data_IF_296998148343
#
_entry.id   IF_296998148343
#
_cell.length_a   1.000
_cell.length_b   1.000
_cell.length_c   1.000
_cell.angle_alpha   90.00
_cell.angle_beta   90.00
_cell.angle_gamma   90.00
#
_symmetry.space_group_name_H-M   'P 1'
#
loop_
_entity.id
_entity.type
_entity.pdbx_description
1 polymer ?
#
# COMPACT_ATOMS: atom_id res chain seq x y z
N UNK A 1 12.32 -44.34 -48.27
CA UNK A 1 12.63 -42.58 -48.60
C UNK A 1 12.93 -42.28 -47.28
N UNK A 2 14.15 -42.99 -46.44
CA UNK A 2 14.62 -41.71 -45.26
C UNK A 2 15.71 -40.51 -45.33
N UNK A 3 14.98 -39.55 -44.91
CA UNK A 3 15.57 -38.40 -44.87
C UNK A 3 15.59 -37.28 -44.21
N UNK A 4 16.54 -36.90 -43.56
CA UNK A 4 15.90 -35.42 -42.93
C UNK A 4 15.08 -35.17 -41.67
N UNK A 5 15.03 -36.19 -40.49
CA UNK A 5 14.58 -35.09 -39.38
C UNK A 5 15.26 -35.50 -38.32
N UNK A 6 16.39 -35.51 -38.39
CA UNK A 6 17.70 -35.41 -37.34
C UNK A 6 18.83 -34.55 -36.95
N UNK A 7 19.01 -33.56 -37.90
CA UNK A 7 20.57 -33.03 -38.14
C UNK A 7 19.67 -31.53 -37.66
N UNK A 8 18.18 -31.20 -37.47
CA UNK A 8 17.68 -29.92 -36.73
C UNK A 8 17.67 -29.48 -35.49
N UNK A 9 18.43 -30.52 -34.75
CA UNK A 9 18.86 -30.34 -33.17
C UNK A 9 19.87 -29.01 -33.58
N UNK A 10 19.48 -27.65 -33.83
CA UNK A 10 20.77 -26.68 -34.13
C UNK A 10 21.25 -26.62 -32.44
N UNK A 11 22.66 -26.69 -32.42
CA UNK A 11 23.14 -26.52 -30.96
C UNK A 11 23.43 -25.24 -31.15
N UNK A 12 22.59 -24.35 -29.87
CA UNK A 12 22.01 -23.06 -29.86
C UNK A 12 23.47 -22.79 -29.60
N UNK A 13 24.11 -21.80 -30.88
CA UNK A 13 25.74 -20.82 -30.63
C UNK A 13 25.76 -20.53 -28.76
N UNK A 14 27.01 -20.50 -28.68
CA UNK A 14 28.01 -20.03 -27.32
C UNK A 14 27.64 -18.66 -26.99
N UNK A 15 27.58 -17.83 -28.22
CA UNK A 15 27.12 -16.35 -27.86
C UNK A 15 25.47 -16.19 -27.96
N UNK A 16 24.74 -17.27 -28.56
CA UNK A 16 23.23 -17.37 -28.12
C UNK A 16 22.92 -17.42 -26.76
N UNK A 17 23.88 -17.94 -25.89
CA UNK A 17 23.92 -18.65 -24.40
C UNK A 17 23.88 -17.33 -23.44
N UNK A 18 25.11 -16.96 -24.05
CA UNK A 18 25.71 -15.85 -22.96
C UNK A 18 25.02 -14.30 -23.55
N UNK A 19 24.39 -14.64 -24.64
CA UNK A 19 23.29 -13.44 -24.56
C UNK A 19 22.00 -13.73 -23.68
N UNK A 20 21.64 -14.45 -23.27
CA UNK A 20 20.51 -15.04 -22.82
C UNK A 20 20.94 -14.71 -20.98
N UNK A 21 21.84 -14.95 -20.44
CA UNK A 21 22.68 -14.84 -19.61
C UNK A 21 22.94 -12.93 -18.83
N UNK A 22 22.92 -12.37 -20.19
CA UNK A 22 23.06 -11.06 -20.22
C UNK A 22 21.76 -10.04 -20.55
N UNK A 23 20.70 -11.37 -20.97
CA UNK A 23 19.23 -10.19 -20.64
C UNK A 23 18.78 -9.99 -19.41
N UNK A 24 18.79 -8.69 -18.96
CA UNK A 24 18.34 -8.79 -17.55
C UNK A 24 16.81 -9.97 -17.51
N UNK A 25 16.92 -10.82 -17.29
CA UNK A 25 15.43 -11.80 -17.01
C UNK A 25 14.40 -11.53 -16.27
N UNK A 26 14.32 -10.37 -15.50
CA UNK A 26 13.23 -9.40 -14.83
C UNK A 26 12.91 -8.24 -15.13
N UNK A 27 12.23 -8.68 -16.76
CA UNK A 27 11.11 -7.82 -17.06
C UNK A 27 9.79 -7.59 -16.22
N UNK A 28 9.31 -5.97 -15.97
CA UNK A 28 8.48 -5.33 -15.28
C UNK A 28 7.45 -6.48 -15.05
N UNK A 29 6.80 -7.15 -16.36
CA UNK A 29 5.49 -8.22 -16.56
C UNK A 29 6.15 -9.81 -15.72
N UNK A 30 7.36 -9.54 -15.23
CA UNK A 30 7.82 -10.76 -14.26
C UNK A 30 7.63 -10.38 -13.05
N UNK A 31 7.88 -9.69 -12.62
CA UNK A 31 8.00 -8.54 -11.12
C UNK A 31 6.29 -8.19 -10.86
N UNK A 32 5.74 -8.05 -11.49
CA UNK A 32 4.19 -7.98 -11.57
C UNK A 32 3.43 -9.31 -11.35
N UNK A 33 3.75 -10.50 -12.41
CA UNK A 33 3.79 -12.17 -11.84
C UNK A 33 3.87 -12.03 -10.37
N UNK A 34 4.76 -12.00 -9.97
CA UNK A 34 5.91 -12.65 -8.91
C UNK A 34 4.93 -11.42 -7.19
N UNK A 35 4.48 -10.29 -7.98
CA UNK A 35 3.57 -9.70 -6.82
C UNK A 35 1.83 -10.32 -6.75
N UNK A 36 1.96 -10.89 -7.73
CA UNK A 36 0.26 -11.08 -7.86
C UNK A 36 0.16 -12.99 -8.19
N UNK A 37 1.36 -13.19 -7.57
CA UNK A 37 1.38 -14.88 -7.58
C UNK A 37 1.53 -15.11 -5.98
N UNK A 38 1.84 -16.53 -5.95
CA UNK A 38 2.13 -16.98 -4.57
C UNK A 38 3.44 -16.41 -3.54
N UNK A 39 4.09 -15.67 -4.04
CA UNK A 39 5.21 -15.01 -3.41
C UNK A 39 4.60 -13.91 -2.81
N UNK A 40 3.47 -12.97 -3.39
CA UNK A 40 2.87 -12.17 -2.39
C UNK A 40 2.17 -12.50 -1.09
N UNK A 41 1.48 -13.65 -1.09
CA UNK A 41 0.44 -14.91 -0.11
C UNK A 41 2.00 -15.19 0.81
N UNK A 42 2.77 -15.29 0.21
CA UNK A 42 3.72 -16.01 1.29
C UNK A 42 4.67 -14.53 2.46
N UNK A 43 5.04 -13.89 1.55
CA UNK A 43 5.05 -12.73 2.18
C UNK A 43 3.70 -11.67 3.06
N UNK A 44 3.46 -11.25 2.63
CA UNK A 44 1.94 -10.63 2.61
C UNK A 44 0.87 -11.11 3.54
N UNK A 45 0.63 -12.47 2.77
CA UNK A 45 -0.85 -12.83 3.17
C UNK A 45 -1.74 -12.72 1.90
N UNK A 46 -3.05 -13.59 1.64
CA UNK A 46 -3.84 -12.79 0.85
C UNK A 46 -4.62 -11.86 1.35
N UNK A 47 -5.01 -10.93 0.71
CA UNK A 47 -6.19 -9.77 0.93
C UNK A 47 -7.25 -10.20 1.78
N UNK A 48 -7.63 -9.90 2.39
CA UNK A 48 -8.65 -9.83 3.66
C UNK A 48 -9.84 -9.83 2.73
N UNK A 49 -10.97 -10.51 2.23
CA UNK A 49 -12.30 -10.39 1.67
C UNK A 49 -13.12 -10.06 2.63
N UNK A 50 -13.89 -9.21 1.98
CA UNK A 50 -15.27 -8.96 2.94
C UNK A 50 -15.77 -7.41 2.82
N UNK A 51 -16.99 -7.28 3.21
CA UNK A 51 -17.64 -6.17 3.26
C UNK A 51 -16.59 -4.66 3.86
N UNK A 52 -16.04 -4.78 5.08
CA UNK A 52 -15.10 -3.66 5.11
C UNK A 52 -13.50 -3.92 5.15
N UNK A 53 -12.82 -4.91 4.75
CA UNK A 53 -11.56 -5.51 4.52
C UNK A 53 -11.03 -4.45 3.55
N UNK A 54 -11.34 -3.41 3.10
CA UNK A 54 -11.12 -2.40 1.80
C UNK A 54 -10.56 -1.30 2.56
N UNK A 55 -11.29 -1.24 3.58
CA UNK A 55 -11.19 -0.11 4.59
C UNK A 55 -9.73 0.32 5.53
N UNK A 56 -9.07 1.01 5.63
CA UNK A 56 -7.69 1.35 6.62
C UNK A 56 -8.37 1.51 8.02
N UNK A 57 -9.62 1.23 8.19
CA UNK A 57 -9.78 1.51 9.68
C UNK A 57 -11.15 0.74 10.14
N UNK A 58 -11.35 -0.14 11.43
CA UNK A 58 -11.70 -1.13 11.72
C UNK A 58 -13.21 -0.54 11.97
N UNK A 59 -14.15 -0.93 11.26
CA UNK A 59 -15.57 -0.43 11.51
C UNK A 59 -16.23 -1.51 12.98
N UNK A 60 -16.24 -2.49 12.31
CA UNK A 60 -16.66 -3.41 13.74
C UNK A 60 -15.94 -4.31 14.44
N UNK A 61 -16.30 -4.96 15.38
CA UNK A 61 -15.89 -5.52 16.36
C UNK A 61 -14.48 -4.53 17.29
N UNK A 62 -15.31 -3.52 17.43
CA UNK A 62 -14.34 -2.79 18.39
C UNK A 62 -14.18 -3.29 19.53
N UNK A 63 -13.13 -3.26 20.16
CA UNK A 63 -13.14 -3.86 21.81
C UNK A 63 -13.43 -2.64 22.86
N UNK A 64 -12.92 -1.31 22.38
CA UNK A 64 -12.70 -0.25 23.68
C UNK A 64 -13.99 0.75 23.32
N UNK A 65 -13.80 1.20 22.13
CA UNK A 65 -14.08 2.73 21.44
C UNK A 65 -15.43 2.15 20.19
N UNK A 66 -16.81 2.68 20.38
CA UNK A 66 -17.79 2.68 19.75
C UNK A 66 -17.08 3.35 18.24
N UNK A 67 -17.30 2.93 16.98
CA UNK A 67 -16.83 3.14 15.86
C UNK A 67 -17.61 4.61 15.59
N UNK A 68 -19.16 4.86 16.11
CA UNK A 68 -19.33 6.28 16.09
C UNK A 68 -18.61 7.47 16.79
N UNK A 69 -18.01 6.64 17.82
CA UNK A 69 -17.67 7.76 18.74
C UNK A 69 -15.95 7.91 18.38
N UNK A 70 -15.90 7.04 17.65
CA UNK A 70 -14.24 7.72 16.98
C UNK A 70 -14.26 8.28 15.23
N UNK A 71 -15.51 8.01 15.02
CA UNK A 71 -15.44 8.76 13.67
C UNK A 71 -15.57 9.95 13.23
N UNK A 72 -16.77 10.10 14.89
CA UNK A 72 -17.13 11.64 15.12
C UNK A 72 -15.86 12.47 15.85
N UNK A 73 -15.31 11.99 16.85
CA UNK A 73 -14.38 12.52 17.24
C UNK A 73 -13.19 12.90 16.75
N UNK A 74 -12.99 11.93 16.14
CA UNK A 74 -11.66 12.24 14.63
C UNK A 74 -12.32 13.73 13.93
N UNK A 75 -13.47 13.52 13.10
CA UNK A 75 -13.97 14.53 12.39
C UNK A 75 -14.35 15.76 13.08
N UNK A 76 -14.68 15.24 14.38
CA UNK A 76 -14.76 16.93 15.60
C UNK A 76 -13.27 17.71 15.76
N UNK A 77 -12.73 16.94 16.27
CA UNK A 77 -11.58 17.44 16.50
C UNK A 77 -10.64 18.27 15.02
N UNK A 78 -10.58 17.82 13.87
CA UNK A 78 -10.53 18.14 13.05
C UNK A 78 -11.21 19.45 12.65
N UNK A 79 -12.33 19.53 12.82
CA UNK A 79 -13.15 20.80 12.58
C UNK A 79 -12.86 21.82 13.56
N UNK A 80 -12.66 21.06 14.98
CA UNK A 80 -12.17 21.98 16.24
C UNK A 80 -11.03 23.16 16.02
N UNK A 81 -9.95 22.52 14.80
CA UNK A 81 -8.31 22.04 14.94
C UNK A 81 -8.35 24.26 14.62
N UNK A 82 -9.07 24.76 13.66
CA UNK A 82 -8.82 26.56 13.37
C UNK A 82 -9.32 27.25 14.73
N UNK A 83 -10.15 26.63 15.88
CA UNK A 83 -10.83 27.38 16.71
C UNK A 83 -9.85 27.25 17.67
N UNK A 84 -9.32 26.08 18.07
CA UNK A 84 -8.44 25.55 19.19
C UNK A 84 -6.88 26.62 18.72
N UNK A 85 -6.71 26.69 16.99
CA UNK A 85 -4.99 27.23 16.95
C UNK A 85 -4.94 28.80 16.96
N UNK A 86 -6.91 29.20 16.45
CA UNK A 86 -6.84 30.62 16.75
C UNK A 86 -7.06 31.38 18.80
N UNK A 87 -7.74 30.13 19.18
CA UNK A 87 -7.65 30.34 20.82
C UNK A 87 -6.29 30.03 21.49
N UNK A 88 -5.30 29.63 20.81
CA UNK A 88 -4.25 29.41 21.11
C UNK A 88 -3.48 30.95 21.32
N UNK A 89 -3.34 31.47 19.51
CA UNK A 89 -3.05 32.57 18.81
C UNK A 89 -3.63 33.44 19.97
N UNK A 90 -4.67 33.47 20.40
CA UNK A 90 -5.58 34.61 20.82
C UNK A 90 -5.12 34.53 22.83
N UNK A 91 -4.93 33.73 23.04
CA UNK A 91 -4.20 33.66 24.36
C UNK A 91 -2.68 34.14 24.67
N UNK A 92 -1.83 34.09 23.54
CA UNK A 92 -0.45 34.69 23.67
C UNK A 92 -0.64 35.96 23.05
N UNK A 93 -1.44 36.25 22.20
CA UNK A 93 -2.04 37.75 21.93
C UNK A 93 -2.35 38.37 23.67
N UNK A 94 -2.82 37.77 24.32
CA UNK A 94 -3.32 38.57 25.74
C UNK A 94 -4.53 38.56 25.68
N UNK A 95 -5.24 38.82 24.42
CA UNK A 95 -6.82 39.38 23.98
C UNK A 95 -7.55 38.50 25.26
N UNK A 96 -6.88 37.74 25.88
CA UNK A 96 -7.51 36.55 27.08
C UNK A 96 -7.34 37.07 27.97
N UNK A 97 -6.60 37.98 28.64
CA UNK A 97 -6.55 38.42 29.79
C UNK A 97 -7.81 39.62 29.76
N UNK A 98 -8.42 39.34 31.11
CA UNK A 98 -9.17 40.44 31.20
C UNK A 98 -9.05 41.56 32.01
N UNK A 99 -9.39 42.84 31.26
CA UNK A 99 -9.29 44.03 31.79
C UNK A 99 -10.13 43.63 32.61
N UNK A 100 -9.37 44.53 33.87
CA UNK A 100 -9.67 44.42 34.95
C UNK A 100 -10.22 46.38 35.07
N UNK A 101 -11.34 46.30 34.90
CA UNK A 101 -12.26 47.65 34.71
C UNK A 101 -12.09 47.95 36.31
#
# INVERSE_FOLDING_TARGET
MFSRSLLQRCARSPAQQLTQMMVPKRSFQRSAMLLSGNLSEKIYGVPQEGVYSNLPFKVKNRKFIPFAVWYWGVLGFFFAFPFLSTAWSMYKSGALKRSSA
#
